data_IF_149318934398
#
_entry.id   IF_149318934398
#
_cell.length_a   1.000
_cell.length_b   1.000
_cell.length_c   1.000
_cell.angle_alpha   90.00
_cell.angle_beta   90.00
_cell.angle_gamma   90.00
#
_symmetry.space_group_name_H-M   'P 1'
#
loop_
_entity.id
_entity.type
_entity.pdbx_description
1 polymer ?
#
# COMPACT_ATOMS: atom_id res chain seq x y z
N UNK A 1 -5.28 -15.38 -35.20
CA UNK A 1 -5.78 -15.76 -34.26
C UNK A 1 -4.22 -16.66 -33.11
N UNK A 2 -3.45 -15.57 -32.38
CA UNK A 2 -2.12 -16.14 -31.79
C UNK A 2 -2.21 -15.46 -30.55
N UNK A 3 -2.68 -14.11 -30.15
CA UNK A 3 -3.02 -13.19 -28.99
C UNK A 3 -3.61 -14.23 -27.63
N UNK A 4 -4.61 -14.81 -27.96
CA UNK A 4 -5.13 -15.19 -27.12
C UNK A 4 -4.40 -16.03 -26.20
N UNK A 5 -3.97 -17.04 -26.44
CA UNK A 5 -3.40 -18.10 -25.94
C UNK A 5 -2.02 -17.69 -25.24
N UNK A 6 -1.02 -16.35 -25.51
CA UNK A 6 0.28 -15.78 -24.97
C UNK A 6 0.12 -15.06 -23.61
N UNK A 7 -2.00 -14.58 -24.02
CA UNK A 7 -1.87 -13.94 -22.23
C UNK A 7 -2.70 -15.05 -21.31
N UNK A 8 -3.20 -16.14 -21.65
CA UNK A 8 -4.00 -17.26 -21.01
C UNK A 8 -2.75 -18.37 -20.06
N UNK A 9 -1.41 -18.26 -21.15
CA UNK A 9 -0.43 -18.91 -20.21
C UNK A 9 0.77 -18.22 -19.16
N UNK A 10 0.23 -16.25 -19.01
CA UNK A 10 0.84 -16.16 -17.53
C UNK A 10 0.22 -16.17 -16.81
N UNK A 11 -1.11 -15.86 -16.76
CA UNK A 11 -2.17 -16.22 -15.63
C UNK A 11 -2.08 -17.33 -14.59
N UNK A 12 -1.60 -18.15 -15.62
CA UNK A 12 -1.99 -19.76 -15.22
C UNK A 12 -0.30 -20.37 -15.00
N UNK A 13 0.85 -19.09 -14.46
CA UNK A 13 2.22 -20.41 -14.47
C UNK A 13 2.40 -20.34 -13.14
N UNK A 14 2.61 -21.66 -12.62
CA UNK A 14 3.17 -22.18 -11.06
C UNK A 14 4.15 -20.71 -10.62
N UNK A 15 4.59 -20.28 -11.18
CA UNK A 15 5.67 -19.20 -10.79
C UNK A 15 4.94 -17.74 -10.43
N UNK A 16 3.95 -17.17 -10.86
CA UNK A 16 2.95 -15.97 -10.45
C UNK A 16 2.47 -16.26 -9.11
N UNK A 17 1.61 -17.80 -9.07
CA UNK A 17 1.09 -18.16 -7.87
C UNK A 17 2.10 -18.06 -6.71
N UNK A 18 3.14 -18.71 -7.01
CA UNK A 18 4.16 -18.44 -5.73
C UNK A 18 4.51 -16.93 -5.46
N UNK A 19 4.95 -16.32 -6.59
CA UNK A 19 4.96 -14.72 -6.20
C UNK A 19 4.13 -14.09 -5.49
N UNK A 20 2.80 -14.84 -5.82
CA UNK A 20 1.76 -13.92 -4.91
C UNK A 20 1.66 -14.06 -3.44
N UNK A 21 1.89 -15.72 -3.61
CA UNK A 21 1.89 -16.11 -2.36
C UNK A 21 3.08 -15.56 -1.10
N UNK A 22 4.54 -15.20 -1.84
CA UNK A 22 5.63 -15.09 -1.11
C UNK A 22 5.36 -13.43 -1.15
N UNK A 23 4.54 -12.35 -1.87
CA UNK A 23 4.32 -11.23 -1.54
C UNK A 23 3.56 -11.23 -0.65
N UNK A 24 2.49 -11.75 -0.24
CA UNK A 24 1.52 -11.87 0.58
C UNK A 24 1.66 -11.82 2.05
N UNK A 25 2.93 -12.96 2.20
CA UNK A 25 3.35 -13.24 3.30
C UNK A 25 4.01 -12.26 3.67
N UNK A 26 4.38 -11.62 3.07
CA UNK A 26 5.68 -10.38 3.19
C UNK A 26 5.03 -9.15 3.35
N UNK A 27 3.67 -8.78 2.52
CA UNK A 27 2.63 -7.83 3.24
C UNK A 27 2.38 -7.96 4.67
N UNK A 28 1.95 -9.16 4.74
CA UNK A 28 1.22 -9.60 5.82
C UNK A 28 2.21 -9.00 7.26
N UNK A 29 3.52 -9.60 6.74
CA UNK A 29 4.29 -9.40 7.78
C UNK A 29 4.76 -8.03 8.24
N UNK A 30 5.21 -6.92 7.27
CA UNK A 30 4.85 -5.30 6.85
C UNK A 30 3.91 -4.65 7.03
N UNK A 31 3.01 -5.04 7.12
CA UNK A 31 1.35 -4.88 8.02
C UNK A 31 1.34 -5.11 9.26
N UNK A 32 1.84 -6.20 10.00
CA UNK A 32 2.01 -6.31 11.17
C UNK A 32 2.54 -5.22 11.98
N UNK A 33 4.23 -5.31 11.41
CA UNK A 33 4.83 -4.55 11.60
C UNK A 33 4.34 -2.61 11.54
N UNK A 34 3.79 -2.49 10.83
CA UNK A 34 3.64 -1.15 11.04
C UNK A 34 2.19 -0.64 11.84
N UNK A 35 1.39 -1.73 12.16
CA UNK A 35 0.16 -1.47 12.50
C UNK A 35 0.28 -1.97 13.65
N UNK A 36 1.50 -2.28 14.02
CA UNK A 36 1.70 -2.55 15.84
C UNK A 36 2.06 -0.80 16.69
N UNK A 37 0.98 -0.34 17.29
CA UNK A 37 1.87 1.08 18.03
C UNK A 37 2.28 1.02 18.89
N UNK A 38 3.06 1.85 18.65
CA UNK A 38 4.44 2.48 19.39
C UNK A 38 4.22 1.90 21.19
N UNK A 39 3.82 2.37 21.63
CA UNK A 39 3.09 1.89 23.08
C UNK A 39 3.21 0.52 23.72
N UNK A 40 2.82 -0.48 22.65
CA UNK A 40 2.48 -1.42 22.95
C UNK A 40 3.76 -2.85 23.43
N UNK A 41 4.90 -1.74 22.70
CA UNK A 41 6.24 -2.32 22.76
C UNK A 41 7.81 -1.29 23.63
N UNK A 42 6.92 -0.18 24.28
CA UNK A 42 7.69 0.86 25.07
C UNK A 42 7.81 0.69 26.38
N UNK A 43 8.99 0.70 27.08
CA UNK A 43 9.23 1.39 28.63
C UNK A 43 9.22 2.76 27.90
N UNK A 44 8.50 3.34 28.49
CA UNK A 44 8.13 5.89 28.74
C UNK A 44 9.47 6.07 28.54
N UNK A 45 10.60 5.90 27.76
CA UNK A 45 11.95 6.15 27.63
C UNK A 45 12.17 7.13 25.93
N UNK A 46 12.85 8.06 25.94
CA UNK A 46 12.97 9.00 24.89
C UNK A 46 13.55 8.02 23.92
N UNK A 47 15.04 7.03 24.02
CA UNK A 47 15.54 6.03 23.38
C UNK A 47 14.83 5.12 22.88
N UNK A 48 13.89 4.95 23.53
CA UNK A 48 12.91 3.75 23.07
C UNK A 48 12.05 4.25 21.84
N UNK A 49 11.45 5.73 22.12
CA UNK A 49 10.52 6.32 20.98
C UNK A 49 11.58 6.64 19.11
N UNK A 50 12.59 6.98 19.94
CA UNK A 50 13.31 6.87 18.55
C UNK A 50 14.02 5.91 17.98
N UNK A 51 14.29 4.83 18.56
CA UNK A 51 14.80 3.47 17.59
C UNK A 51 12.93 2.86 16.86
N UNK A 52 11.52 3.30 18.01
CA UNK A 52 10.90 2.75 16.86
C UNK A 52 10.61 3.32 15.98
N UNK A 53 10.78 5.09 16.37
CA UNK A 53 10.61 5.96 14.86
C UNK A 53 11.26 5.30 13.82
N UNK A 54 13.16 5.26 13.50
CA UNK A 54 13.54 4.16 12.74
C UNK A 54 13.10 2.97 12.42
N UNK A 55 12.89 2.28 13.33
CA UNK A 55 12.20 0.98 13.25
C UNK A 55 11.46 1.18 11.91
N UNK A 56 10.12 2.14 12.37
CA UNK A 56 9.07 2.28 11.54
C UNK A 56 9.13 2.81 9.92
N UNK A 57 10.46 3.67 9.82
CA UNK A 57 11.14 3.95 8.50
C UNK A 57 11.44 3.02 8.38
N UNK A 58 11.87 2.28 8.81
CA UNK A 58 12.43 1.18 7.88
C UNK A 58 11.51 -0.10 7.49
N UNK A 59 10.78 -0.11 7.90
CA UNK A 59 9.36 -1.04 7.43
C UNK A 59 8.73 -0.58 6.71
N UNK A 60 8.64 0.55 6.64
CA UNK A 60 8.06 1.92 4.83
C UNK A 60 9.17 1.42 4.15
N UNK A 61 10.42 1.77 4.11
CA UNK A 61 11.06 1.22 2.76
C UNK A 61 10.72 -0.04 2.32
N UNK A 62 10.84 -1.00 3.55
CA UNK A 62 10.78 -2.70 2.95
C UNK A 62 9.02 -2.53 2.00
N UNK A 63 8.53 -1.68 2.38
CA UNK A 63 6.98 -1.64 1.77
C UNK A 63 7.16 -0.90 0.25
N UNK A 64 7.98 0.17 0.38
CA UNK A 64 8.52 0.77 -1.12
C UNK A 64 8.97 -0.46 -2.00
N UNK A 65 10.39 -0.99 -1.30
CA UNK A 65 10.95 -2.11 -2.15
C UNK A 65 9.83 -3.22 -2.76
N UNK A 66 8.92 -4.02 -1.58
CA UNK A 66 7.93 -4.68 -2.36
C UNK A 66 7.19 -4.06 -3.65
N UNK A 67 6.34 -2.80 -3.60
CA UNK A 67 5.95 -2.06 -4.43
C UNK A 67 7.02 -2.03 -5.39
N UNK A 68 8.04 -1.46 -5.12
CA UNK A 68 9.20 -1.45 -6.79
C UNK A 68 9.66 -2.79 -7.24
N UNK A 69 9.64 -3.61 -6.65
CA UNK A 69 9.73 -5.35 -6.96
C UNK A 69 8.77 -5.96 -7.59
N UNK A 70 7.17 -5.26 -7.61
CA UNK A 70 6.36 -6.17 -8.47
C UNK A 70 6.46 -5.43 -9.47
N UNK A 71 6.50 -6.15 -10.67
CA UNK A 71 6.46 -5.82 -11.62
C UNK A 71 4.97 -5.06 -12.62
N UNK A 72 3.83 -5.62 -12.14
CA UNK A 72 2.51 -5.07 -12.05
C UNK A 72 2.49 -4.01 -11.60
N UNK A 73 2.79 -3.60 -9.58
CA UNK A 73 2.93 -2.21 -9.77
C UNK A 73 4.07 -1.18 -10.24
N UNK A 74 4.99 -1.67 -10.41
CA UNK A 74 6.09 -0.65 -11.32
C UNK A 74 5.34 -0.46 -12.66
N UNK A 75 4.46 -0.67 -13.40
CA UNK A 75 4.08 -0.52 -14.27
C UNK A 75 3.15 0.63 -13.84
N UNK A 76 2.32 0.33 -13.05
CA UNK A 76 1.41 1.75 -12.24
C UNK A 76 2.30 2.73 -11.89
N UNK A 77 3.23 2.25 -11.18
CA UNK A 77 4.10 3.68 -10.93
C UNK A 77 4.53 4.61 -11.94
N UNK A 78 5.13 4.07 -13.10
CA UNK A 78 5.62 4.20 -14.44
C UNK A 78 4.47 4.85 -14.76
N UNK A 79 3.20 4.93 -14.76
CA UNK A 79 2.43 5.38 -15.87
C UNK A 79 2.26 6.56 -14.72
N UNK A 80 2.52 6.89 -13.90
CA UNK A 80 2.09 8.18 -12.96
C UNK A 80 3.32 8.72 -12.67
N UNK A 81 4.19 8.51 -13.44
CA UNK A 81 5.40 9.23 -12.91
C UNK A 81 5.72 9.30 -11.89
N UNK A 82 5.34 8.14 -11.12
CA UNK A 82 5.46 8.20 -9.04
C UNK A 82 6.96 7.98 -8.83
N UNK A 83 7.36 8.52 -8.15
CA UNK A 83 8.82 8.04 -7.67
C UNK A 83 8.74 7.33 -6.24
N UNK A 84 10.06 6.97 -5.40
CA UNK A 84 10.09 6.77 -3.69
C UNK A 84 9.52 7.70 -3.33
N UNK A 85 9.77 8.80 -3.65
CA UNK A 85 9.80 9.86 -2.35
C UNK A 85 7.97 10.33 -3.13
N UNK A 86 7.41 9.86 -4.14
CA UNK A 86 5.87 10.17 -4.39
C UNK A 86 5.44 9.02 -3.00
N UNK A 87 5.93 8.27 -3.22
CA UNK A 87 5.24 6.83 -2.35
C UNK A 87 5.31 7.24 -0.80
N UNK A 88 6.79 7.27 -0.54
CA UNK A 88 6.68 8.14 1.14
C UNK A 88 5.86 9.27 1.75
N UNK A 89 5.38 10.69 0.50
CA UNK A 89 5.09 11.28 1.22
C UNK A 89 3.23 10.82 0.17
N UNK A 90 2.64 10.13 -0.12
CA UNK A 90 1.32 9.31 -0.66
C UNK A 90 0.99 8.58 0.67
N UNK A 91 2.00 7.59 1.54
CA UNK A 91 1.74 7.00 2.63
C UNK A 91 1.92 7.89 3.74
N UNK A 92 2.03 8.90 4.19
CA UNK A 92 2.27 9.86 5.30
C UNK A 92 1.30 10.50 5.26
N UNK A 93 0.20 11.17 4.03
CA UNK A 93 -1.06 11.77 3.94
C UNK A 93 -1.79 10.74 4.07
N UNK A 94 -2.15 9.54 3.50
CA UNK A 94 -3.20 8.34 3.10
C UNK A 94 -3.39 8.05 5.19
N UNK A 95 -1.63 7.58 6.20
CA UNK A 95 -1.57 7.62 7.45
C UNK A 95 -2.14 8.51 8.17
N UNK A 96 -2.14 10.19 8.17
CA UNK A 96 -2.49 11.20 8.80
C UNK A 96 -4.23 11.45 8.33
N UNK A 97 -4.77 11.43 7.19
CA UNK A 97 -6.29 11.13 6.86
C UNK A 97 -6.50 10.00 7.31
N UNK A 98 -6.14 8.97 8.03
CA UNK A 98 -7.11 8.16 8.50
C UNK A 98 -6.88 6.64 8.29
N UNK A 99 -5.97 6.20 7.24
CA UNK A 99 -6.01 5.28 6.48
C UNK A 99 -5.00 4.19 7.10
N UNK A 100 -3.95 4.52 8.29
CA UNK A 100 -3.15 4.05 9.67
C UNK A 100 -3.71 3.18 10.39
N UNK A 101 -4.39 2.32 9.99
CA UNK A 101 -5.58 1.67 10.48
C UNK A 101 -6.28 0.44 9.99
N UNK A 102 -6.34 -0.80 11.21
CA UNK A 102 -6.83 -2.06 10.35
C UNK A 102 -8.16 -2.07 10.09
N UNK A 103 -8.46 -1.97 8.90
CA UNK A 103 -9.63 -2.95 8.28
C UNK A 103 -9.91 -4.20 7.54
N UNK A 104 -10.82 -5.56 7.74
CA UNK A 104 -11.38 -6.04 6.95
C UNK A 104 -9.96 -7.76 7.26
N UNK A 105 -9.29 -7.28 7.96
CA UNK A 105 -7.92 -8.09 8.18
C UNK A 105 -6.44 -7.16 7.58
N UNK A 106 -6.81 -6.72 7.18
CA UNK A 106 -5.64 -5.68 6.53
C UNK A 106 -5.18 -4.26 7.30
N UNK A 107 -4.13 -3.78 7.13
CA UNK A 107 -3.41 -2.52 7.82
C UNK A 107 -3.48 -1.75 6.40
N UNK A 108 -4.63 -1.23 6.34
CA UNK A 108 -4.96 0.09 5.30
C UNK A 108 -3.51 0.71 4.29
N UNK A 109 -3.13 1.07 5.14
CA UNK A 109 -1.90 2.19 4.32
C UNK A 109 -1.26 1.60 3.43
N UNK A 110 -0.46 0.30 4.34
CA UNK A 110 0.26 -0.87 3.37
C UNK A 110 -0.51 -1.54 2.71
N UNK A 111 -1.23 -2.05 2.37
CA UNK A 111 -2.39 -2.82 1.70
C UNK A 111 -2.64 -1.91 0.38
N UNK A 112 -3.32 -0.74 0.58
CA UNK A 112 -3.33 0.25 -0.51
C UNK A 112 -2.11 0.54 -1.41
N UNK A 113 -0.75 0.20 -1.09
CA UNK A 113 0.42 0.28 -2.00
C UNK A 113 0.64 -1.08 -2.73
N UNK A 114 0.38 -2.46 -2.01
CA UNK A 114 0.60 -3.32 -2.29
C UNK A 114 -0.61 -4.27 -3.72
N UNK A 115 -1.36 -3.51 -3.92
CA UNK A 115 -2.53 -3.93 -4.68
C UNK A 115 -2.83 -2.88 -5.37
N UNK A 116 -2.85 -3.78 -6.82
CA UNK A 116 -2.68 -2.53 -8.37
C UNK A 116 -3.78 -1.44 -8.29
N UNK A 117 -4.99 -1.96 -8.39
CA UNK A 117 -6.28 -0.87 -8.66
C UNK A 117 -6.35 0.22 -7.19
N UNK A 118 -5.83 -0.48 -6.00
CA UNK A 118 -5.70 0.40 -5.11
C UNK A 118 -4.51 1.57 -4.83
N UNK A 119 -3.07 1.38 -5.62
CA UNK A 119 -2.05 2.07 -6.04
C UNK A 119 -2.69 3.25 -7.09
N UNK A 120 -3.28 2.41 -8.00
CA UNK A 120 -3.65 3.26 -9.05
C UNK A 120 -4.30 4.62 -9.11
N UNK A 121 -5.51 3.89 -7.86
CA UNK A 121 -6.94 5.05 -7.51
C UNK A 121 -5.61 5.86 -6.94
N UNK A 122 -4.73 5.67 -5.77
CA UNK A 122 -4.06 6.49 -4.90
C UNK A 122 -3.37 7.23 -5.71
N UNK A 123 -2.31 7.33 -7.04
CA UNK A 123 -2.25 8.15 -7.19
C UNK A 123 -2.94 9.05 -8.35
N UNK A 124 -3.90 8.87 -8.59
CA UNK A 124 -4.67 9.40 -9.60
C UNK A 124 -5.16 10.38 -8.76
N UNK A 125 -5.46 10.22 -7.51
CA UNK A 125 -6.09 11.02 -6.60
C UNK A 125 -5.12 12.69 -6.64
N UNK A 126 -3.91 11.71 -6.15
CA UNK A 126 -2.63 12.79 -5.96
C UNK A 126 -2.68 13.62 -6.83
N UNK A 127 -2.60 13.54 -8.33
CA UNK A 127 -2.74 14.18 -9.35
C UNK A 127 -3.56 14.90 -9.43
N UNK A 128 -5.10 14.84 -9.26
CA UNK A 128 -5.93 15.61 -8.92
C UNK A 128 -6.24 16.51 -8.16
N UNK A 129 -5.62 16.27 -6.77
CA UNK A 129 -5.53 16.86 -5.68
C UNK A 129 -4.11 17.93 -5.90
N UNK A 130 -3.39 18.76 -7.06
CA UNK A 130 -2.90 19.90 -6.58
C UNK A 130 -4.04 21.26 -6.88
N UNK A 131 -5.76 20.89 -7.12
CA UNK A 131 -6.28 21.80 -7.13
C UNK A 131 -6.84 21.46 -5.68
N UNK A 132 -6.64 21.46 -4.30
CA UNK A 132 -7.26 21.70 -3.55
C UNK A 132 -8.13 20.30 -3.43
N UNK A 133 -8.12 19.48 -3.01
CA UNK A 133 -8.59 18.19 -2.22
C UNK A 133 -8.37 17.51 -1.21
N UNK A 134 -9.55 16.86 -0.17
CA UNK A 134 -9.10 16.21 0.82
C UNK A 134 -8.99 14.72 0.60
N UNK A 135 -7.40 14.38 1.60
CA UNK A 135 -6.82 13.16 1.15
C UNK A 135 -8.07 12.12 2.21
N UNK A 136 -8.86 12.75 3.58
CA UNK A 136 -9.55 11.90 3.97
C UNK A 136 -10.79 11.35 2.88
N UNK A 137 -11.14 11.65 2.00
CA UNK A 137 -12.12 11.18 1.13
C UNK A 137 -11.48 9.42 0.12
N UNK A 138 -10.72 9.64 0.13
CA UNK A 138 -9.60 8.78 -0.21
C UNK A 138 -9.16 7.85 0.60
N UNK A 139 -8.81 7.83 1.75
CA UNK A 139 -8.64 7.01 3.31
C UNK A 139 -9.73 6.53 3.35
N UNK A 140 -11.13 7.40 3.29
CA UNK A 140 -12.30 6.63 4.03
C UNK A 140 -12.62 5.20 2.83
N UNK A 141 -12.62 6.16 1.34
CA UNK A 141 -12.79 4.77 0.60
C UNK A 141 -12.15 3.61 0.28
N UNK A 142 -10.66 3.64 0.85
CA UNK A 142 -10.05 2.89 1.09
C UNK A 142 -10.53 1.37 2.06
N UNK A 143 -10.51 2.59 3.22
CA UNK A 143 -10.76 1.80 4.47
C UNK A 143 -11.98 0.94 4.05
N UNK A 144 -13.07 1.59 3.76
CA UNK A 144 -14.23 1.03 3.63
C UNK A 144 -14.06 -0.43 2.63
N UNK A 145 -13.88 -0.41 1.74
CA UNK A 145 -12.94 -1.07 0.06
C UNK A 145 -12.58 -2.28 0.89
N UNK A 146 -11.66 -2.09 1.92
CA UNK A 146 -10.97 -3.37 2.71
C UNK A 146 -12.02 -3.93 3.39
N UNK A 147 -12.85 -3.03 4.42
CA UNK A 147 -13.68 -3.60 5.52
C UNK A 147 -14.85 -3.96 5.07
N UNK A 148 -15.50 -3.48 3.36
CA UNK A 148 -16.28 -4.61 3.35
C UNK A 148 -16.58 -5.20 1.74
N UNK A 149 -15.52 -5.23 1.25
CA UNK A 149 -15.22 -5.50 -0.11
C UNK A 149 -15.95 -4.93 -0.91
N UNK A 150 -16.84 -3.89 -1.12
CA UNK A 150 -17.27 -2.74 -1.96
C UNK A 150 -16.41 -1.79 -2.66
N UNK A 151 -16.62 -1.20 -4.02
CA UNK A 151 -16.06 -0.35 -4.25
C UNK A 151 -17.37 1.12 -4.13
N UNK A 152 -17.01 2.18 -3.32
CA UNK A 152 -17.63 2.96 -3.05
C UNK A 152 -17.75 3.33 -4.35
N UNK A 153 -19.16 4.23 -4.77
CA UNK A 153 -19.25 5.13 -5.66
C UNK A 153 -18.71 6.86 -5.28
N UNK A 154 -17.51 6.79 -6.35
CA UNK A 154 -16.85 8.04 -6.13
C UNK A 154 -17.49 9.12 -6.71
N UNK A 155 -17.86 10.01 -5.94
CA UNK A 155 -18.27 11.27 -5.88
C UNK A 155 -17.68 12.37 -6.74
#
# INVERSE_FOLDING_TARGET
MGFYLALMREILSPLAWLRSLRKSRKLADISRRLGTPAWKNSDTSVESLLSNLENHRSVEEELFDLVEADQFLSAVLSRHSASRETLRHLYGQLTIAGAGQWAGGHYVAASAFAFELCLDYLLSNQQAEQYEGDFRGVAYCLVEYFRTGRIGALR
#
